data_IF_243107954395
#
_entry.id   IF_243107954395
#
_cell.length_a   1.000
_cell.length_b   1.000
_cell.length_c   1.000
_cell.angle_alpha   90.00
_cell.angle_beta   90.00
_cell.angle_gamma   90.00
#
_symmetry.space_group_name_H-M   'P 1'
#
loop_
_entity.id
_entity.type
_entity.pdbx_description
1 polymer ?
#
# COMPACT_ATOMS: atom_id res chain seq x y z
N UNK A 1 5.57 3.11 -17.36
CA UNK A 1 5.68 2.61 -15.96
C UNK A 1 4.12 2.33 -15.15
N UNK A 2 3.14 2.63 -15.52
CA UNK A 2 1.94 1.67 -15.17
C UNK A 2 1.51 0.44 -15.79
N UNK A 3 2.26 -0.07 -16.96
CA UNK A 3 2.41 -1.31 -17.27
C UNK A 3 3.15 -1.85 -16.93
N UNK A 4 4.78 -1.63 -16.83
CA UNK A 4 5.68 -2.39 -15.99
C UNK A 4 5.34 -2.54 -14.76
N UNK A 5 4.92 -1.58 -13.86
CA UNK A 5 4.31 -1.86 -12.15
C UNK A 5 3.11 -2.96 -12.62
N UNK A 6 2.23 -2.39 -13.26
CA UNK A 6 1.12 -3.84 -13.51
C UNK A 6 1.78 -5.08 -14.10
N UNK A 7 2.40 -5.16 -14.86
CA UNK A 7 3.29 -6.35 -15.57
C UNK A 7 3.93 -7.46 -13.97
N UNK A 8 4.20 -6.80 -13.07
CA UNK A 8 5.04 -7.17 -12.15
C UNK A 8 4.17 -7.99 -11.02
N UNK A 9 2.78 -7.86 -10.69
CA UNK A 9 1.47 -8.46 -9.81
C UNK A 9 0.90 -9.19 -10.53
N UNK A 10 0.88 -10.54 -10.13
CA UNK A 10 0.14 -11.76 -10.35
C UNK A 10 -1.48 -11.50 -9.65
N UNK A 11 -1.59 -10.77 -8.55
CA UNK A 11 -2.76 -10.40 -7.80
C UNK A 11 -2.52 -9.57 -7.05
N UNK A 12 -3.87 -8.46 -7.04
CA UNK A 12 -3.90 -7.42 -5.70
C UNK A 12 -5.71 -7.21 -5.28
N UNK A 13 -5.30 -7.12 -4.31
CA UNK A 13 -6.89 -6.88 -3.40
C UNK A 13 -6.88 -5.64 -2.75
N UNK A 14 -7.59 -4.82 -2.65
CA UNK A 14 -7.77 -3.59 -1.78
C UNK A 14 -8.62 -3.67 -0.71
N UNK A 15 -8.01 -3.76 0.70
CA UNK A 15 -9.07 -3.57 2.57
C UNK A 15 -10.42 -2.83 2.01
N UNK A 16 -11.36 -2.95 1.50
CA UNK A 16 -12.26 -1.79 1.22
C UNK A 16 -13.14 -1.37 2.82
N UNK A 17 -13.02 -2.71 3.32
CA UNK A 17 -13.62 -2.11 4.97
C UNK A 17 -12.69 -0.85 5.95
N UNK A 18 -11.72 -0.45 5.33
CA UNK A 18 -10.56 -0.03 6.57
C UNK A 18 -9.79 0.83 5.38
N UNK A 19 -11.12 1.84 4.47
CA UNK A 19 -10.41 2.95 3.56
C UNK A 19 -10.69 3.79 4.29
N UNK A 20 -9.76 4.96 4.28
CA UNK A 20 -10.44 6.05 4.98
C UNK A 20 -10.59 7.40 4.15
N UNK A 21 -11.17 8.10 4.14
CA UNK A 21 -12.04 8.99 2.82
C UNK A 21 -11.93 10.47 3.91
N UNK A 22 -11.01 11.62 2.94
CA UNK A 22 -11.30 12.49 3.95
C UNK A 22 -11.03 13.64 2.41
N UNK A 23 -12.58 14.20 2.73
CA UNK A 23 -12.99 15.28 2.46
C UNK A 23 -12.20 17.09 2.44
N UNK A 24 -12.14 17.31 1.42
CA UNK A 24 -11.75 18.72 0.99
C UNK A 24 -12.13 19.72 1.75
N UNK A 25 -13.75 19.60 1.00
CA UNK A 25 -14.42 20.17 1.33
C UNK A 25 -14.91 21.04 -0.07
N UNK A 26 -14.60 20.29 -0.93
CA UNK A 26 -14.86 21.13 -2.42
C UNK A 26 -14.54 19.61 -3.40
N UNK A 27 -14.15 19.53 -4.57
CA UNK A 27 -13.90 18.82 -6.05
C UNK A 27 -13.05 17.80 -5.10
N UNK A 28 -12.43 17.89 -4.14
CA UNK A 28 -11.52 16.92 -4.09
C UNK A 28 -11.04 15.85 -2.96
N UNK A 29 -11.03 14.80 -3.10
CA UNK A 29 -11.34 13.61 -1.90
C UNK A 29 -10.17 13.20 -2.02
N UNK A 30 -9.90 12.34 -1.13
CA UNK A 30 -8.51 11.56 -0.83
C UNK A 30 -9.04 10.31 -0.41
N UNK A 31 -8.32 9.42 -0.89
CA UNK A 31 -8.61 7.68 -0.21
C UNK A 31 -7.04 6.95 0.19
N UNK A 32 -7.26 6.66 1.51
CA UNK A 32 -6.15 6.01 1.85
C UNK A 32 -6.41 4.84 2.13
N UNK A 33 -5.55 3.84 2.36
CA UNK A 33 -6.12 2.40 2.16
C UNK A 33 -4.59 1.68 1.82
N UNK A 34 -5.41 0.29 2.19
CA UNK A 34 -4.16 -0.65 2.34
C UNK A 34 -4.37 -2.14 0.88
N UNK A 35 -3.24 -2.94 0.73
CA UNK A 35 -3.46 -3.85 -0.38
C UNK A 35 -2.46 -5.22 0.35
N UNK A 36 -3.06 -6.22 -0.09
CA UNK A 36 -2.55 -7.57 -0.07
C UNK A 36 -2.24 -8.31 -1.41
N UNK A 37 -1.09 -9.33 -1.92
CA UNK A 37 -1.70 -9.75 -3.23
C UNK A 37 -0.18 -10.58 -3.17
N UNK A 38 -0.17 -10.90 -4.44
CA UNK A 38 1.28 -11.96 -5.00
C UNK A 38 1.45 -10.61 -6.05
N UNK A 39 3.43 -10.64 -5.68
CA UNK A 39 4.07 -10.31 -6.94
C UNK A 39 4.65 -11.28 -7.19
N UNK A 40 5.92 -10.86 -8.52
CA UNK A 40 6.16 -11.89 -9.12
C UNK A 40 7.42 -12.50 -8.20
N UNK A 41 7.69 -11.82 -7.36
CA UNK A 41 9.09 -12.28 -6.32
C UNK A 41 8.47 -13.01 -4.72
N UNK A 42 7.00 -12.95 -4.52
CA UNK A 42 6.76 -13.36 -3.41
C UNK A 42 5.29 -12.58 -3.31
N UNK A 43 4.29 -12.90 -1.92
CA UNK A 43 3.77 -12.68 -1.20
C UNK A 43 3.73 -11.42 -0.80
N UNK A 44 2.97 -10.37 -0.54
CA UNK A 44 2.76 -8.99 0.57
C UNK A 44 1.31 -9.05 0.80
N UNK A 45 1.82 -7.92 2.27
CA UNK A 45 0.50 -7.96 2.80
C UNK A 45 0.98 -6.87 4.03
N UNK A 46 0.36 -5.67 3.37
CA UNK A 46 0.47 -4.27 4.28
C UNK A 46 0.50 -4.26 5.50
N UNK A 47 1.64 -3.91 6.37
CA UNK A 47 1.92 -4.46 7.91
C UNK A 47 2.31 -5.28 8.00
N UNK A 48 2.86 -6.39 6.96
CA UNK A 48 3.07 -7.72 7.95
C UNK A 48 4.19 -8.35 6.85
N UNK A 49 5.14 -8.12 7.93
CA UNK A 49 5.62 -7.57 8.84
C UNK A 49 5.68 -6.01 8.80
N UNK A 50 5.33 -5.39 10.03
CA UNK A 50 5.03 -4.07 10.35
C UNK A 50 5.55 -3.13 9.26
N UNK A 51 6.55 -3.15 8.65
CA UNK A 51 7.11 -1.85 7.61
C UNK A 51 6.36 -2.76 6.04
N UNK A 52 6.06 -4.00 5.92
CA UNK A 52 5.67 -4.24 4.31
C UNK A 52 4.84 -3.39 3.89
N UNK A 53 5.16 -3.33 2.86
CA UNK A 53 4.83 -2.14 1.47
C UNK A 53 3.01 -2.68 1.11
N UNK A 54 2.23 -1.63 0.42
CA UNK A 54 0.85 -2.12 0.07
C UNK A 54 -0.38 -1.14 0.84
N UNK A 55 0.79 -0.09 1.51
CA UNK A 55 0.07 1.17 1.69
C UNK A 55 -0.02 2.48 0.36
N UNK A 56 -1.34 2.78 0.32
CA UNK A 56 -1.56 3.68 -1.12
C UNK A 56 -2.30 5.12 -0.55
N UNK A 57 -2.48 5.91 -1.50
CA UNK A 57 -3.29 7.07 -0.95
C UNK A 57 -3.79 7.46 -2.80
N UNK A 58 -4.57 7.65 -3.05
CA UNK A 58 -5.26 8.34 -4.34
C UNK A 58 -5.66 9.73 -3.74
N UNK A 59 -5.78 10.56 -4.40
CA UNK A 59 -6.20 11.95 -4.61
C UNK A 59 -6.86 11.95 -6.23
N UNK A 60 -8.22 11.91 -5.87
CA UNK A 60 -9.33 12.53 -6.86
C UNK A 60 -9.56 13.73 -6.97
N UNK A 61 -9.78 14.51 -7.81
CA UNK A 61 -10.83 15.53 -8.59
C UNK A 61 -12.04 14.92 -8.79
N UNK A 62 -12.92 15.47 -8.30
CA UNK A 62 -14.40 14.92 -9.45
C UNK A 62 -15.12 15.95 -9.01
N UNK A 63 -15.57 16.57 -10.81
CA UNK A 63 -16.12 17.46 -11.61
C UNK A 63 -17.11 16.60 -11.87
N UNK A 64 -18.76 17.41 -12.33
CA UNK A 64 -19.55 17.65 -13.60
C UNK A 64 -19.78 15.49 -13.33
N UNK A 65 -20.25 15.01 -12.04
CA UNK A 65 -19.93 13.51 -11.43
C UNK A 65 -19.16 12.77 -12.15
N UNK A 66 -17.83 13.12 -12.52
CA UNK A 66 -16.65 12.08 -13.03
C UNK A 66 -15.17 12.47 -12.36
N UNK A 67 -14.57 11.63 -12.18
CA UNK A 67 -12.98 11.91 -11.97
C UNK A 67 -12.53 12.44 -12.95
N UNK A 68 -11.79 13.28 -12.58
CA UNK A 68 -11.44 14.63 -13.84
C UNK A 68 -9.83 13.80 -13.67
N UNK A 69 -9.35 13.74 -12.56
CA UNK A 69 -7.64 13.91 -12.83
C UNK A 69 -8.00 12.61 -11.17
N UNK A 70 -6.82 11.50 -11.44
CA UNK A 70 -6.43 11.02 -10.05
C UNK A 70 -4.64 10.62 -9.78
N UNK A 71 -4.04 11.55 -8.45
CA UNK A 71 -3.10 10.98 -8.35
C UNK A 71 -2.90 9.67 -7.73
N UNK A 72 -2.05 9.05 -7.88
CA UNK A 72 -1.44 8.09 -7.20
C UNK A 72 -0.16 7.75 -6.18
N UNK A 73 -0.33 7.83 -5.24
CA UNK A 73 1.37 7.38 -4.14
C UNK A 73 0.64 6.38 -3.93
N UNK A 74 2.12 5.41 -4.23
CA UNK A 74 1.91 4.04 -3.82
C UNK A 74 3.00 3.48 -3.67
N UNK A 75 3.52 2.73 -2.37
CA UNK A 75 4.61 2.05 -1.94
C UNK A 75 4.91 0.70 -2.98
N UNK A 76 5.53 0.94 -3.76
CA UNK A 76 6.05 -0.60 -4.74
C UNK A 76 6.53 -1.06 -4.30
N UNK A 77 7.22 -1.12 -3.20
CA UNK A 77 8.09 -2.32 -2.49
C UNK A 77 7.57 -3.81 -2.42
N UNK A 78 6.89 -4.03 -3.27
CA UNK A 78 5.53 -5.20 -2.64
C UNK A 78 6.16 -6.47 -2.31
N UNK A 79 7.53 -6.56 -2.52
CA UNK A 79 8.46 -7.87 -2.29
C UNK A 79 9.51 -7.48 -0.80
N UNK A 80 9.83 -6.15 -0.68
CA UNK A 80 10.47 -6.16 0.58
C UNK A 80 11.73 -5.90 0.06
N UNK A 81 11.85 -5.90 -1.30
CA UNK A 81 13.33 -5.96 -1.85
C UNK A 81 14.51 -4.56 -1.16
N UNK A 82 14.16 -3.72 -1.31
CA UNK A 82 14.59 -2.30 -0.69
C UNK A 82 14.59 -1.62 0.32
N UNK A 83 14.47 -3.55 1.78
CA UNK A 83 14.62 -3.17 3.15
C UNK A 83 15.82 -2.45 3.16
N UNK A 84 17.52 -2.75 2.98
CA UNK A 84 18.09 -2.27 2.90
C UNK A 84 18.81 -0.59 2.76
N UNK A 85 18.02 -0.27 2.56
CA UNK A 85 17.47 1.44 2.15
C UNK A 85 16.85 1.87 3.54
N UNK A 86 15.88 1.39 4.55
CA UNK A 86 15.58 1.83 5.50
C UNK A 86 16.27 1.31 6.80
N UNK A 87 17.04 2.51 7.35
CA UNK A 87 17.90 2.97 8.55
C UNK A 87 16.91 3.01 9.84
N UNK A 88 15.75 2.88 9.44
CA UNK A 88 14.91 2.72 11.06
C UNK A 88 14.50 0.97 11.22
N UNK A 89 14.73 0.28 10.11
CA UNK A 89 14.84 -0.92 10.48
C UNK A 89 15.94 -2.34 10.92
N UNK A 90 16.93 -1.20 10.92
CA UNK A 90 18.35 -1.54 11.65
C UNK A 90 17.71 -1.93 13.46
N UNK A 91 16.73 -1.21 13.81
CA UNK A 91 16.58 -1.28 15.21
C UNK A 91 15.40 -2.19 15.75
N UNK A 92 14.44 -2.54 14.52
CA UNK A 92 13.52 -3.75 15.02
C UNK A 92 14.01 -5.49 15.17
N UNK A 93 15.07 -5.78 14.33
CA UNK A 93 15.16 -6.89 14.63
C UNK A 93 15.61 -7.37 15.92
N UNK A 94 15.34 -7.16 17.28
CA UNK A 94 15.41 -7.40 18.37
C UNK A 94 14.58 -7.80 19.51
N UNK A 95 12.73 -8.02 18.68
CA UNK A 95 12.20 -8.40 18.78
C UNK A 95 11.67 -9.73 18.86
N UNK A 96 11.63 -10.55 20.27
CA UNK A 96 12.05 -12.08 20.19
C UNK A 96 10.02 -12.80 19.59
N UNK A 97 10.23 -13.83 18.68
CA UNK A 97 8.87 -14.39 17.95
C UNK A 97 7.68 -13.99 19.76
N UNK A 98 6.38 -13.86 19.51
CA UNK A 98 5.14 -14.13 20.29
C UNK A 98 5.27 -15.73 19.98
N UNK A 99 5.23 -16.44 21.21
CA UNK A 99 4.55 -17.30 21.56
C UNK A 99 3.00 -18.07 21.55
N UNK A 100 2.78 -18.24 20.19
CA UNK A 100 1.29 -18.67 20.15
C UNK A 100 1.30 -19.32 20.79
N UNK A 101 -0.10 -19.17 22.00
CA UNK A 101 -0.46 -20.41 22.90
C UNK A 101 -1.00 -21.35 22.01
N UNK A 102 -0.80 -23.05 22.65
CA UNK A 102 -1.64 -24.00 21.94
C UNK A 102 -2.87 -23.90 22.77
#
# INVERSE_FOLDING_TARGET
MFGDVGATLKSIRHDYANFNWIFSGGDVVVCEGTSYGEHQDGPWRAGVPEWGAGRWCDVFEIRDWQIQRCFIYLDPDYAGKDTARYPWLAGVAAAPPVAVPA
#
